data_IF_712570608828
#
_entry.id   IF_712570608828
#
_cell.length_a   1.000
_cell.length_b   1.000
_cell.length_c   1.000
_cell.angle_alpha   90.00
_cell.angle_beta   90.00
_cell.angle_gamma   90.00
#
_symmetry.space_group_name_H-M   'P 1'
#
loop_
_entity.id
_entity.type
_entity.pdbx_description
1 polymer ?
#
# COMPACT_ATOMS: atom_id res chain seq x y z
N UNK A 1 -8.73 -0.88 -20.17
CA UNK A 1 -8.03 0.13 -19.64
C UNK A 1 -7.89 -0.71 -18.04
N UNK A 2 -6.40 -0.39 -17.54
CA UNK A 2 -5.81 -1.28 -16.87
C UNK A 2 -5.46 -0.34 -15.48
N UNK A 3 -6.28 -0.43 -14.43
CA UNK A 3 -6.07 0.20 -13.20
C UNK A 3 -5.18 -0.67 -12.21
N UNK A 4 -3.98 0.05 -12.26
CA UNK A 4 -2.83 -0.86 -11.05
C UNK A 4 -3.20 0.44 -10.06
N UNK A 5 -2.91 -0.25 -8.23
CA UNK A 5 -3.17 0.51 -7.54
C UNK A 5 -2.75 -0.21 -5.98
N UNK A 6 -2.06 0.37 -4.89
CA UNK A 6 -1.36 -0.23 -4.04
C UNK A 6 -1.85 0.97 -2.87
N UNK A 7 -1.84 0.41 -1.63
CA UNK A 7 -1.94 0.56 -0.23
C UNK A 7 -1.30 0.95 0.52
N UNK A 8 -1.00 1.92 1.20
CA UNK A 8 -0.33 1.58 2.62
C UNK A 8 -1.48 1.61 3.86
N UNK A 9 -1.40 0.80 4.72
CA UNK A 9 -2.12 0.58 6.21
C UNK A 9 -1.69 1.18 7.27
N UNK A 10 -2.12 0.57 8.35
CA UNK A 10 -1.92 0.71 9.42
C UNK A 10 -1.33 -1.21 10.11
N UNK A 11 -1.44 -1.75 9.92
CA UNK A 11 -0.70 -3.14 10.03
C UNK A 11 -1.11 -4.09 8.84
N UNK A 12 -1.38 -5.67 9.49
CA UNK A 12 -1.77 -6.46 8.72
C UNK A 12 -3.15 -6.76 9.54
N UNK A 13 -3.94 -7.93 8.95
CA UNK A 13 -5.71 -8.48 9.19
C UNK A 13 -4.91 -9.47 10.24
N UNK A 14 -5.78 -9.39 10.94
CA UNK A 14 -5.82 -10.25 12.19
C UNK A 14 -5.87 -11.74 11.40
N UNK A 15 -6.88 -11.95 10.21
CA UNK A 15 -6.54 -13.39 9.58
C UNK A 15 -7.01 -13.20 8.37
N UNK A 16 -6.39 -13.28 7.66
CA UNK A 16 -6.23 -13.13 5.79
C UNK A 16 -7.79 -13.80 5.00
N UNK A 17 -8.41 -14.69 5.43
CA UNK A 17 -9.45 -15.15 5.35
C UNK A 17 -10.68 -14.76 5.79
N UNK A 18 -11.05 -12.96 6.28
CA UNK A 18 -11.60 -12.71 7.00
C UNK A 18 -12.61 -12.22 5.94
N UNK A 19 -14.32 -12.23 5.80
CA UNK A 19 -14.83 -11.88 4.68
C UNK A 19 -14.70 -9.99 4.79
N UNK A 20 -14.86 -9.00 3.98
CA UNK A 20 -14.60 -7.42 3.89
C UNK A 20 -15.62 -7.13 5.06
N UNK A 21 -16.83 -8.02 4.98
CA UNK A 21 -17.95 -7.33 6.00
C UNK A 21 -17.66 -7.58 7.71
N UNK A 22 -15.95 -8.36 8.08
CA UNK A 22 -15.98 -7.77 9.09
C UNK A 22 -14.67 -7.16 9.33
N UNK A 23 -15.02 -5.79 9.26
CA UNK A 23 -13.90 -5.05 8.59
C UNK A 23 -13.10 -4.26 9.78
N UNK A 24 -13.42 -4.68 10.82
CA UNK A 24 -12.19 -4.60 12.26
C UNK A 24 -11.62 -5.39 11.98
N UNK A 25 -11.29 -6.90 11.61
CA UNK A 25 -10.24 -7.37 10.97
C UNK A 25 -9.19 -7.12 10.24
N UNK A 26 -9.54 -5.88 9.15
CA UNK A 26 -8.96 -5.33 8.81
C UNK A 26 -8.10 -4.17 8.58
N UNK A 27 -6.88 -3.79 8.10
CA UNK A 27 -6.16 -2.82 9.23
C UNK A 27 -6.66 -1.51 8.13
N UNK A 28 -6.31 -0.33 8.91
CA UNK A 28 -7.27 0.94 7.89
C UNK A 28 -6.15 1.53 6.80
N UNK A 29 -6.85 2.27 6.12
CA UNK A 29 -6.50 2.35 4.77
C UNK A 29 -5.05 3.76 5.16
N UNK A 30 -4.16 3.65 5.05
CA UNK A 30 -3.58 5.60 5.11
C UNK A 30 -3.02 5.99 4.15
N UNK A 31 -2.65 5.60 2.88
CA UNK A 31 -2.40 6.05 1.78
C UNK A 31 -3.28 4.76 0.85
N UNK A 32 -3.48 5.56 -0.37
CA UNK A 32 -3.64 4.94 -1.70
C UNK A 32 -2.81 5.47 -2.77
N UNK A 33 -2.62 5.04 -3.56
CA UNK A 33 -2.16 5.58 -4.92
C UNK A 33 -2.46 4.64 -6.00
N UNK A 34 -2.54 5.02 -7.12
CA UNK A 34 -3.09 4.27 -8.48
C UNK A 34 -2.75 5.08 -9.85
N UNK A 35 -2.61 4.09 -10.86
CA UNK A 35 -2.22 4.82 -12.60
C UNK A 35 -2.94 3.95 -13.35
N UNK A 36 -4.00 4.88 -13.81
CA UNK A 36 -4.64 4.11 -15.06
C UNK A 36 -4.00 4.02 -16.59
N UNK A 37 -4.13 2.65 -16.76
CA UNK A 37 -3.58 3.26 -18.67
C UNK A 37 -4.41 2.77 -19.21
N UNK A 38 -4.20 2.83 -20.77
CA UNK A 38 -4.96 2.38 -21.60
C UNK A 38 -4.76 1.11 -22.25
N UNK A 39 -4.95 0.29 -23.44
CA UNK A 39 -4.91 -0.39 -23.73
C UNK A 39 -3.17 -1.10 -24.42
N UNK A 40 -2.57 0.26 -24.74
CA UNK A 40 -1.22 -0.19 -24.72
C UNK A 40 -0.32 0.17 -23.89
N UNK A 41 -0.79 0.73 -22.56
CA UNK A 41 0.28 0.38 -21.17
C UNK A 41 0.31 2.37 -21.46
N UNK A 42 -0.23 2.99 -21.99
CA UNK A 42 -0.04 4.27 -22.03
C UNK A 42 -0.64 5.07 -20.51
N UNK A 43 0.15 5.91 -20.01
CA UNK A 43 -0.12 6.31 -18.37
C UNK A 43 -1.02 7.45 -18.70
N UNK A 44 -2.46 7.31 -18.96
CA UNK A 44 -3.61 8.19 -18.93
C UNK A 44 -3.99 9.12 -17.75
N UNK A 45 -3.69 8.67 -16.29
CA UNK A 45 -3.74 9.46 -15.02
C UNK A 45 -3.19 8.55 -13.91
N UNK A 46 -2.34 9.60 -13.15
CA UNK A 46 -2.17 9.14 -11.49
C UNK A 46 -2.71 9.69 -10.81
N UNK A 47 -2.58 9.52 -9.80
CA UNK A 47 -3.37 10.33 -8.39
C UNK A 47 -2.78 8.82 -7.14
N UNK A 48 -2.78 10.12 -5.88
CA UNK A 48 -1.65 9.52 -4.87
C UNK A 48 -2.75 10.22 -3.75
N UNK A 49 -3.47 9.71 -2.54
CA UNK A 49 -3.76 10.23 -1.78
C UNK A 49 -2.72 10.05 -0.42
N UNK A 50 -2.61 11.01 0.83
CA UNK A 50 -2.80 10.53 1.89
C UNK A 50 -4.10 10.43 2.73
N UNK A 51 -4.88 9.19 3.22
CA UNK A 51 -5.87 9.57 4.17
C UNK A 51 -5.90 10.40 5.86
N UNK A 52 -6.71 10.96 5.77
CA UNK A 52 -7.21 11.45 7.15
C UNK A 52 -7.18 10.37 8.24
N UNK A 53 -6.64 10.32 9.33
CA UNK A 53 -7.09 8.95 10.15
C UNK A 53 -8.74 9.77 11.24
N UNK A 54 -9.56 8.49 10.48
CA UNK A 54 -10.99 9.17 11.06
C UNK A 54 -11.52 8.03 12.16
N UNK A 55 -10.87 8.70 13.44
CA UNK A 55 -11.16 7.66 14.64
C UNK A 55 -10.12 6.56 15.10
N UNK A 56 -8.59 6.62 14.49
CA UNK A 56 -7.44 6.06 14.96
C UNK A 56 -6.35 6.57 14.66
N UNK A 57 -5.14 6.47 15.06
CA UNK A 57 -4.17 6.75 15.06
C UNK A 57 -2.75 5.54 14.35
N UNK A 58 -2.23 6.16 13.66
CA UNK A 58 -1.41 5.34 12.66
C UNK A 58 -0.07 4.94 13.56
N UNK A 59 0.00 2.85 13.53
CA UNK A 59 0.67 2.47 14.95
C UNK A 59 2.03 3.23 14.29
N UNK A 60 3.17 3.45 15.98
CA UNK A 60 4.79 3.95 15.29
C UNK A 60 5.39 2.25 14.29
N UNK A 61 5.06 0.88 14.36
CA UNK A 61 5.44 -0.14 13.39
C UNK A 61 5.30 0.30 11.64
N UNK A 62 3.94 0.36 11.89
CA UNK A 62 3.66 0.91 10.43
C UNK A 62 4.38 2.09 9.91
N UNK A 63 4.17 3.09 10.72
CA UNK A 63 5.38 4.17 10.21
C UNK A 63 6.34 4.33 10.06
N UNK A 64 7.11 3.03 10.93
CA UNK A 64 8.56 2.90 10.27
C UNK A 64 8.83 2.38 8.81
N UNK A 65 7.96 1.52 8.79
CA UNK A 65 7.84 0.75 7.01
C UNK A 65 6.98 1.87 6.11
N UNK A 66 6.21 2.52 5.95
CA UNK A 66 5.90 3.55 5.19
C UNK A 66 6.34 4.64 5.21
N UNK A 67 6.78 5.44 6.00
CA UNK A 67 6.92 6.63 6.41
C UNK A 67 5.38 7.87 6.81
N UNK A 68 4.64 7.02 7.16
CA UNK A 68 3.32 8.31 7.12
C UNK A 68 3.37 8.22 8.49
N UNK A 69 3.61 9.00 9.19
CA UNK A 69 2.75 9.65 10.97
C UNK A 69 1.45 9.99 11.04
N UNK A 70 0.84 9.81 11.74
CA UNK A 70 -0.66 10.44 12.32
C UNK A 70 -0.67 12.25 11.87
N UNK A 71 0.19 12.73 12.26
CA UNK A 71 0.70 13.79 11.97
C UNK A 71 0.68 14.56 10.55
N UNK A 72 1.26 13.60 9.93
CA UNK A 72 1.45 13.77 8.70
C UNK A 72 0.07 13.51 7.84
N UNK A 73 -0.15 12.56 7.76
CA UNK A 73 -1.35 11.72 6.97
C UNK A 73 -2.80 13.05 7.69
N UNK A 74 -2.79 13.82 8.83
CA UNK A 74 -3.84 14.64 9.43
C UNK A 74 -3.57 15.90 8.79
N UNK A 75 -2.21 15.96 8.28
CA UNK A 75 -1.58 17.69 7.86
C UNK A 75 -1.86 17.65 6.24
N UNK A 76 -1.61 16.52 5.08
CA UNK A 76 -1.47 16.60 3.97
C UNK A 76 -2.16 15.76 3.78
N UNK A 77 -3.29 15.14 4.28
CA UNK A 77 -3.99 13.97 3.88
C UNK A 77 -5.78 14.66 3.65
N UNK A 78 -6.47 13.62 3.08
CA UNK A 78 -7.72 13.81 2.09
C UNK A 78 -8.49 13.25 3.15
N UNK A 79 -9.86 13.74 3.16
CA UNK A 79 -11.07 12.17 3.67
C UNK A 79 -10.93 11.30 3.03
N UNK A 80 -11.36 10.14 3.48
CA UNK A 80 -11.52 8.77 2.90
C UNK A 80 -12.92 9.44 1.91
N UNK A 81 -13.42 10.32 2.07
CA UNK A 81 -14.74 10.03 1.45
C UNK A 81 -14.39 10.69 -0.09
N UNK A 82 -13.50 11.44 -0.15
CA UNK A 82 -12.30 12.11 -1.56
C UNK A 82 -11.97 11.24 -1.63
N UNK A 83 -11.47 10.34 -1.17
CA UNK A 83 -10.97 8.81 -1.91
C UNK A 83 -11.54 7.72 -2.63
N UNK A 84 -13.15 7.52 -2.15
CA UNK A 84 -13.60 6.67 -2.71
C UNK A 84 -14.30 7.48 -4.05
N UNK A 85 -14.76 8.89 -3.93
CA UNK A 85 -15.30 9.51 -4.82
C UNK A 85 -14.09 9.94 -6.50
N UNK A 86 -12.92 9.94 -6.06
CA UNK A 86 -11.93 9.62 -7.06
C UNK A 86 -11.71 8.60 -7.63
N UNK A 87 -11.52 7.29 -6.87
CA UNK A 87 -11.01 5.76 -6.99
C UNK A 87 -12.36 5.45 -7.65
N UNK A 88 -13.65 5.70 -6.92
CA UNK A 88 -14.82 4.89 -8.19
C UNK A 88 -14.86 5.73 -9.98
N UNK A 89 -14.15 6.87 -9.37
CA UNK A 89 -13.92 7.46 -11.18
C UNK A 89 -13.12 7.18 -12.10
N UNK A 90 -12.01 6.07 -11.17
CA UNK A 90 -11.24 5.19 -12.11
C UNK A 90 -11.47 4.28 -12.28
N UNK A 91 -12.40 3.35 -11.20
CA UNK A 91 -12.99 2.19 -11.42
C UNK A 91 -14.14 2.08 -12.34
N UNK A 92 -14.69 2.97 -12.66
CA UNK A 92 -15.91 3.01 -13.98
C UNK A 92 -14.85 3.15 -15.17
N UNK A 93 -14.03 3.70 -15.20
CA UNK A 93 -13.00 3.35 -16.72
C UNK A 93 -12.46 2.28 -16.75
N UNK A 94 -12.24 1.08 -15.64
CA UNK A 94 -11.42 -0.10 -15.23
C UNK A 94 -12.18 -0.91 -16.02
N UNK A 95 -11.26 -1.78 -17.00
CA UNK A 95 -11.30 -3.30 -17.27
C UNK A 95 -10.55 -4.15 -16.46
N UNK A 96 -9.62 -4.16 -16.22
CA UNK A 96 -9.03 -4.97 -15.46
C UNK A 96 -8.03 -4.35 -14.06
N UNK A 97 -8.28 -5.19 -12.98
CA UNK A 97 -7.65 -4.53 -11.59
C UNK A 97 -6.24 -5.04 -11.57
N UNK A 98 -5.02 -4.65 -11.52
CA UNK A 98 -3.63 -4.88 -11.73
C UNK A 98 -2.77 -4.83 -10.57
N UNK A 99 -2.39 -5.49 -9.76
CA UNK A 99 -1.34 -5.21 -9.07
C UNK A 99 -0.43 -6.77 -8.21
N UNK A 100 0.58 -6.30 -7.19
CA UNK A 100 1.30 -6.99 -6.76
C UNK A 100 0.29 -7.98 -5.46
N UNK A 101 0.43 -9.08 -5.46
CA UNK A 101 -0.84 -9.58 -3.85
C UNK A 101 -1.74 -8.56 -3.79
N UNK A 102 -2.71 -7.78 -5.22
CA UNK A 102 -3.60 -7.16 -4.82
C UNK A 102 -4.58 -7.96 -4.33
N UNK A 103 -5.11 -8.80 -4.03
CA UNK A 103 -5.78 -9.68 -2.89
C UNK A 103 -6.00 -8.40 -1.57
N UNK A 104 -4.84 -8.41 -1.05
CA UNK A 104 -4.80 -7.13 0.06
C UNK A 104 -5.59 -6.36 -0.60
N UNK A 105 -5.28 -5.56 -1.29
CA UNK A 105 -5.33 -3.72 -1.30
C UNK A 105 -6.92 -3.91 -1.67
N UNK A 106 -7.06 -4.63 -2.08
CA UNK A 106 -8.92 -5.39 -2.64
C UNK A 106 -9.65 -5.42 -1.61
N UNK A 107 -9.27 -6.08 -0.24
CA UNK A 107 -9.72 -6.23 0.73
C UNK A 107 -9.37 -5.33 1.94
N UNK A 108 -8.98 -4.12 1.59
CA UNK A 108 -8.31 -2.86 2.33
C UNK A 108 -9.40 -2.54 1.87
N UNK A 109 -9.49 -1.79 0.89
CA UNK A 109 -10.58 -0.50 0.19
C UNK A 109 -11.88 -1.27 -0.19
N UNK A 110 -12.18 -2.49 -0.04
CA UNK A 110 -13.45 -2.92 0.35
C UNK A 110 -14.08 -3.29 1.41
N UNK A 111 -13.01 -2.98 2.45
CA UNK A 111 -13.33 -3.24 3.85
C UNK A 111 -13.53 -1.72 4.31
N UNK A 112 -13.28 -0.59 3.65
CA UNK A 112 -13.12 0.71 3.55
C UNK A 112 -14.51 0.82 3.45
N UNK A 113 -14.74 0.75 2.04
CA UNK A 113 -16.10 0.91 1.67
C UNK A 113 -16.73 0.36 2.21
N UNK A 114 -17.03 -0.63 2.87
CA UNK A 114 -17.87 -1.22 4.26
C UNK A 114 -17.69 -0.54 5.22
N UNK A 115 -17.01 0.03 5.54
CA UNK A 115 -17.37 0.43 7.16
C UNK A 115 -18.02 2.20 6.82
N UNK A 116 -17.78 2.47 5.85
CA UNK A 116 -18.44 4.01 5.18
C UNK A 116 -19.80 3.83 4.86
N UNK A 117 -20.26 2.57 4.37
CA UNK A 117 -21.58 2.17 4.16
C UNK A 117 -21.77 2.44 2.36
N UNK A 118 -20.06 2.54 1.26
CA UNK A 118 -20.33 2.59 -0.11
C UNK A 118 -20.34 1.83 -0.46
N UNK A 119 -21.06 1.46 -1.83
CA UNK A 119 -20.93 0.87 -2.47
C UNK A 119 -19.84 0.82 -3.54
N UNK A 120 -19.42 -0.22 -3.78
CA UNK A 120 -18.12 -0.48 -5.34
C UNK A 120 -18.67 -1.43 -6.03
N UNK A 121 -17.98 -1.01 -7.05
CA UNK A 121 -17.49 -2.67 -8.27
C UNK A 121 -16.52 -3.29 -7.82
N UNK A 122 -15.74 -2.65 -7.03
CA UNK A 122 -13.95 -3.17 -6.78
C UNK A 122 -13.86 -4.75 -6.89
N UNK A 123 -14.81 -5.49 -6.57
CA UNK A 123 -15.15 -6.98 -5.95
C UNK A 123 -15.54 -7.73 -7.42
N UNK A 124 -15.95 -7.05 -8.34
CA UNK A 124 -16.71 -7.44 -9.59
C UNK A 124 -15.60 -7.10 -10.87
N UNK A 125 -14.45 -6.34 -10.82
CA UNK A 125 -13.39 -6.14 -11.74
C UNK A 125 -12.94 -7.16 -12.04
N UNK A 126 -12.13 -8.10 -13.47
CA UNK A 126 -11.25 -8.76 -13.43
C UNK A 126 -10.30 -8.62 -12.95
N UNK A 127 -9.70 -9.79 -12.54
CA UNK A 127 -8.21 -9.48 -11.80
C UNK A 127 -7.21 -9.90 -12.40
N UNK A 128 -5.77 -9.04 -12.46
CA UNK A 128 -4.53 -9.65 -12.96
C UNK A 128 -3.55 -9.48 -11.80
N UNK A 129 -2.91 -10.67 -11.36
CA UNK A 129 -2.47 -10.36 -10.24
C UNK A 129 -0.50 -10.95 -11.02
N UNK A 130 0.37 -9.98 -10.33
CA UNK A 130 1.64 -10.15 -10.83
C UNK A 130 2.71 -10.92 -9.58
N UNK A 131 1.96 -11.38 -8.57
CA UNK A 131 2.44 -12.41 -7.63
C UNK A 131 1.23 -13.88 -7.88
N UNK A 132 2.16 -14.57 -9.18
CA UNK A 132 1.47 -15.99 -9.46
C UNK A 132 2.85 -17.01 -9.46
N UNK A 133 2.23 -18.15 -9.66
CA UNK A 133 2.66 -19.01 -9.72
C UNK A 133 3.44 -19.62 -10.96
N UNK A 134 3.27 -18.79 -11.98
CA UNK A 134 3.99 -18.21 -13.10
C UNK A 134 4.98 -17.61 -12.80
N UNK A 135 4.66 -16.17 -12.30
CA UNK A 135 5.93 -15.69 -11.68
C UNK A 135 7.07 -15.76 -10.70
N UNK A 136 6.44 -16.97 -9.92
CA UNK A 136 7.22 -18.02 -9.29
C UNK A 136 8.53 -18.95 -9.90
N UNK A 137 7.71 -19.00 -10.86
CA UNK A 137 7.85 -20.46 -11.64
C UNK A 137 9.27 -19.35 -13.06
N UNK A 138 9.20 -18.43 -13.23
CA UNK A 138 10.12 -17.27 -13.54
C UNK A 138 11.02 -17.05 -12.82
N UNK A 139 11.36 -16.84 -11.70
CA UNK A 139 12.15 -15.97 -10.99
C UNK A 139 12.50 -17.18 -10.57
N UNK A 140 12.37 -18.39 -10.22
CA UNK A 140 12.99 -19.70 -9.50
C UNK A 140 13.61 -19.31 -8.28
N UNK A 141 12.92 -18.81 -6.99
CA UNK A 141 13.62 -18.63 -5.85
C UNK A 141 13.06 -19.79 -5.16
N UNK A 142 14.04 -19.80 -4.39
CA UNK A 142 13.92 -21.11 -3.86
C UNK A 142 13.30 -20.96 -2.33
N UNK A 143 12.47 -21.76 -1.20
CA UNK A 143 12.21 -21.43 -0.10
C UNK A 143 11.08 -21.74 0.11
N UNK A 144 9.73 -21.38 -1.13
CA UNK A 144 8.73 -21.69 -1.41
C UNK A 144 7.93 -22.67 -0.74
N UNK A 145 6.74 -22.51 -0.44
CA UNK A 145 5.96 -23.15 0.55
C UNK A 145 5.68 -24.94 -0.16
N UNK A 146 5.39 -25.70 -0.03
CA UNK A 146 5.07 -27.22 -0.14
C UNK A 146 6.22 -27.39 -1.48
N UNK A 147 7.51 -27.36 -1.07
CA UNK A 147 8.74 -27.41 -2.15
C UNK A 147 8.80 -26.61 -3.54
N UNK A 148 7.60 -25.61 -3.73
CA UNK A 148 7.20 -24.72 -4.75
C UNK A 148 8.42 -23.51 -4.53
N UNK A 149 8.56 -22.87 -5.48
CA UNK A 149 9.11 -21.50 -5.82
C UNK A 149 8.48 -20.65 -4.64
N UNK A 150 9.63 -19.47 -4.00
CA UNK A 150 8.70 -18.51 -3.49
C UNK A 150 8.13 -17.72 -4.37
N UNK A 151 7.15 -16.88 -4.11
CA UNK A 151 6.56 -15.94 -4.79
C UNK A 151 7.90 -14.59 -4.83
N UNK A 152 7.70 -14.11 -5.97
CA UNK A 152 8.94 -12.95 -5.88
C UNK A 152 7.95 -11.70 -5.05
N UNK A 153 8.46 -10.81 -4.50
CA UNK A 153 7.86 -10.00 -3.57
C UNK A 153 8.17 -8.65 -4.53
N UNK A 154 7.67 -7.77 -4.90
CA UNK A 154 7.78 -6.31 -6.09
C UNK A 154 8.78 -5.85 -6.42
N UNK A 155 10.14 -5.95 -5.60
CA UNK A 155 11.38 -5.25 -5.71
C UNK A 155 12.03 -6.98 -6.32
N UNK A 156 12.07 -8.18 -6.21
CA UNK A 156 12.36 -9.25 -6.99
C UNK A 156 12.19 -9.33 -7.78
N UNK A 157 10.82 -9.30 -8.14
CA UNK A 157 10.16 -9.48 -9.51
C UNK A 157 10.48 -8.18 -10.59
N UNK A 158 10.57 -6.76 -10.18
CA UNK A 158 11.49 -6.13 -10.84
C UNK A 158 12.79 -6.28 -10.92
N UNK A 159 14.05 -6.55 -10.29
CA UNK A 159 15.12 -6.97 -10.58
C UNK A 159 15.28 -7.92 -11.23
N UNK A 160 14.53 -9.27 -11.32
CA UNK A 160 14.15 -10.19 -12.07
C UNK A 160 13.84 -9.58 -13.72
N UNK A 161 12.97 -8.60 -13.61
CA UNK A 161 12.74 -8.05 -15.54
C UNK A 161 13.76 -6.62 -15.55
N UNK A 162 14.26 -6.18 -14.73
CA UNK A 162 14.89 -5.35 -15.32
C UNK A 162 16.97 -4.98 -14.75
N UNK A 163 17.17 -6.07 -14.33
CA UNK A 163 18.39 -6.13 -13.70
C UNK A 163 18.39 -5.37 -12.44
N UNK A 164 17.72 -4.73 -11.84
CA UNK A 164 17.86 -3.66 -10.79
C UNK A 164 16.72 -3.76 -9.95
N UNK A 165 16.65 -3.58 -8.44
CA UNK A 165 15.77 -2.88 -7.61
C UNK A 165 15.42 -1.85 -7.98
N UNK A 166 13.78 -1.38 -7.43
CA UNK A 166 13.02 0.00 -7.49
C UNK A 166 13.87 0.66 -6.02
N UNK A 167 13.84 1.69 -6.14
CA UNK A 167 13.93 2.82 -4.79
C UNK A 167 12.69 3.09 -4.01
N UNK A 168 12.63 3.15 -2.87
CA UNK A 168 11.76 3.38 -2.04
C UNK A 168 9.95 2.37 -2.05
N UNK A 169 10.74 1.02 -2.08
CA UNK A 169 9.90 0.34 -1.74
C UNK A 169 9.13 0.68 -0.39
N UNK A 170 7.72 0.07 0.02
CA UNK A 170 6.65 0.61 1.21
C UNK A 170 6.21 2.23 0.72
N UNK A 171 5.70 2.51 -0.36
CA UNK A 171 5.18 4.06 -0.67
C UNK A 171 4.89 3.68 -2.13
N UNK A 172 3.23 3.81 -1.84
CA UNK A 172 2.32 3.23 -2.64
C UNK A 172 2.54 3.50 -4.17
N UNK A 173 3.23 5.29 -4.43
CA UNK A 173 3.48 5.72 -5.51
C UNK A 173 4.28 5.30 -6.40
N UNK A 174 5.38 4.50 -5.51
CA UNK A 174 6.98 3.95 -6.00
C UNK A 174 6.20 2.95 -6.54
N UNK A 175 5.13 1.62 -5.21
CA UNK A 175 5.30 0.63 -5.89
C UNK A 175 4.31 0.44 -6.88
N UNK A 176 3.31 1.10 -7.31
CA UNK A 176 2.34 0.73 -8.17
C UNK A 176 3.39 1.12 -9.20
N UNK A 177 3.81 2.28 -9.69
CA UNK A 177 4.90 2.15 -10.88
C UNK A 177 5.28 1.11 -11.24
N UNK A 178 6.07 0.78 -9.75
CA UNK A 178 6.79 -0.56 -10.46
C UNK A 178 6.13 -1.75 -10.72
N UNK A 179 5.20 -1.58 -10.32
CA UNK A 179 4.42 -2.63 -10.64
C UNK A 179 3.06 -2.75 -11.79
N UNK A 180 3.55 -1.72 -12.46
CA UNK A 180 3.20 -0.87 -13.55
C UNK A 180 3.95 -1.71 -14.95
N UNK A 181 4.97 -1.19 -14.78
CA UNK A 181 6.42 -1.82 -15.19
C UNK A 181 6.18 -3.31 -15.31
N UNK A 182 6.37 -3.78 -14.15
CA UNK A 182 6.44 -5.39 -14.18
C UNK A 182 5.10 -5.93 -15.12
N UNK A 183 4.01 -5.39 -14.74
CA UNK A 183 3.16 -6.12 -15.26
C UNK A 183 3.16 -5.93 -16.89
N UNK A 184 3.24 -4.67 -17.27
CA UNK A 184 3.44 -4.47 -19.07
C UNK A 184 5.09 -5.22 -19.45
N UNK A 185 5.67 -5.11 -18.62
CA UNK A 185 7.42 -5.94 -19.36
C UNK A 185 6.81 -7.46 -18.91
N UNK A 186 5.95 -8.17 -18.49
CA UNK A 186 5.42 -9.45 -18.60
C UNK A 186 4.82 -9.79 -19.72
N UNK A 187 3.83 -8.98 -20.10
CA UNK A 187 3.17 -9.07 -21.63
C UNK A 187 3.76 -8.76 -22.12
N UNK A 188 4.74 -7.60 -22.42
CA UNK A 188 5.75 -7.68 -23.50
C UNK A 188 6.85 -9.05 -24.13
N UNK A 189 6.83 -9.39 -22.77
CA UNK A 189 7.59 -10.90 -22.83
C UNK A 189 6.72 -12.12 -23.25
N UNK A 190 5.63 -11.80 -23.04
CA UNK A 190 4.77 -12.65 -22.98
C UNK A 190 4.52 -13.59 -21.95
N UNK A 191 4.91 -13.16 -20.85
CA UNK A 191 5.52 -14.27 -19.63
C UNK A 191 4.37 -13.51 -18.92
N UNK A 192 4.19 -14.85 -17.73
CA UNK A 192 3.38 -14.21 -16.37
C UNK A 192 1.84 -14.58 -16.43
N UNK A 193 1.17 -14.53 -17.40
CA UNK A 193 -0.14 -14.73 -17.63
C UNK A 193 -0.30 -15.46 -18.42
N UNK A 194 -1.77 -16.30 -18.25
CA UNK A 194 -2.36 -17.43 -18.92
C UNK A 194 -2.77 -16.01 -20.21
N UNK A 195 -2.79 -17.52 -21.52
CA UNK A 195 -4.11 -16.93 -22.33
C UNK A 195 -5.67 -16.79 -21.76
N UNK A 196 -6.16 -17.39 -20.85
CA UNK A 196 -7.59 -17.15 -20.49
C UNK A 196 -7.79 -16.38 -19.23
N UNK A 197 -6.38 -15.70 -18.79
CA UNK A 197 -6.21 -13.86 -18.14
C UNK A 197 -6.56 -12.87 -18.96
N UNK A 198 -5.72 -12.97 -19.96
CA UNK A 198 -5.32 -12.12 -20.93
C UNK A 198 -5.67 -12.41 -22.20
N UNK A 199 -6.25 -11.64 -22.83
CA UNK A 199 -5.79 -11.67 -24.36
C UNK A 199 -5.01 -11.88 -25.14
N UNK A 200 -4.45 -12.83 -26.20
CA UNK A 200 -3.89 -12.75 -26.93
C UNK A 200 -3.38 -11.36 -27.89
N UNK A 201 -5.11 -10.93 -28.60
CA UNK A 201 -4.47 -9.24 -29.11
C UNK A 201 -4.06 -7.95 -27.77
N UNK A 202 -4.24 -8.18 -26.85
CA UNK A 202 -4.22 -7.36 -25.96
C UNK A 202 -2.89 -7.68 -25.66
N UNK A 203 -1.64 -8.67 -25.40
CA UNK A 203 -0.41 -8.87 -25.30
C UNK A 203 -0.07 -8.33 -26.68
N UNK A 204 -0.45 -8.86 -28.11
CA UNK A 204 -0.15 -7.74 -29.49
C UNK A 204 0.35 -6.34 -29.13
N UNK A 205 -1.06 -6.02 -29.03
CA UNK A 205 -0.94 -4.70 -28.77
C UNK A 205 0.00 -4.05 -27.90
N UNK A 206 0.62 -4.22 -26.79
CA UNK A 206 1.62 -4.01 -25.32
C UNK A 206 2.70 -4.49 -26.87
N UNK A 207 2.91 -5.18 -27.22
CA UNK A 207 4.53 -5.80 -28.20
C UNK A 207 4.68 -4.78 -29.14
N UNK A 208 3.32 -4.08 -30.47
CA UNK A 208 3.50 -3.79 -31.09
C UNK A 208 4.30 -2.11 -30.41
N UNK A 209 3.71 -1.97 -29.38
CA UNK A 209 3.89 -0.40 -29.22
C UNK A 209 5.15 -0.29 -27.93
N UNK A 210 5.85 -1.20 -27.35
CA UNK A 210 7.14 -1.27 -26.76
C UNK A 210 7.89 -2.46 -27.13
N UNK A 211 8.74 -1.64 -28.01
CA UNK A 211 9.92 -2.07 -28.51
C UNK A 211 10.97 -3.00 -27.61
N UNK A 212 10.99 -2.06 -26.71
CA UNK A 212 12.40 -1.93 -25.46
C UNK A 212 11.31 -2.11 -24.16
N UNK A 213 12.23 -2.75 -23.08
CA UNK A 213 11.81 -3.00 -21.61
C UNK A 213 11.29 -1.69 -21.54
N UNK A 214 10.02 -1.82 -20.24
CA UNK A 214 9.55 -0.98 -19.97
C UNK A 214 9.69 0.13 -19.31
N UNK A 215 9.83 1.90 -19.64
CA UNK A 215 10.41 2.48 -19.19
C UNK A 215 9.86 3.04 -17.98
N UNK A 216 10.17 4.08 -17.05
CA UNK A 216 9.93 4.87 -16.29
C UNK A 216 9.05 5.80 -16.75
N UNK A 217 7.80 6.57 -16.67
CA UNK A 217 6.97 7.43 -16.63
C UNK A 217 7.40 8.44 -15.98
N UNK A 218 8.62 8.85 -15.01
CA UNK A 218 9.20 9.33 -14.35
C UNK A 218 8.19 10.70 -13.47
N UNK A 219 7.52 10.14 -12.78
CA UNK A 219 6.86 9.88 -11.53
C UNK A 219 7.76 10.57 -10.52
N UNK A 220 7.49 11.49 -9.71
CA UNK A 220 7.90 12.07 -8.09
C UNK A 220 7.17 11.33 -7.14
N UNK A 221 8.18 10.38 -6.56
CA UNK A 221 7.83 10.42 -5.67
C UNK A 221 8.45 10.73 -3.90
N UNK A 222 7.20 11.07 -3.04
CA UNK A 222 7.91 11.82 -2.10
C UNK A 222 8.05 10.97 -1.27
N UNK A 223 9.40 11.09 -0.57
CA UNK A 223 9.85 10.50 0.67
C UNK A 223 8.87 10.62 2.09
N UNK A 224 7.82 9.90 1.97
CA UNK A 224 7.39 10.13 3.13
C UNK A 224 7.92 10.21 4.49
N UNK A 225 9.74 9.15 5.08
CA UNK A 225 9.85 9.20 5.91
C UNK A 225 10.03 10.57 6.55
N UNK A 226 11.04 11.42 5.63
CA UNK A 226 11.72 12.89 5.62
C UNK A 226 10.39 13.72 5.95
N UNK A 227 9.34 13.34 5.10
CA UNK A 227 8.24 14.34 5.05
C UNK A 227 7.94 13.95 6.68
N UNK A 228 7.45 13.00 7.19
CA UNK A 228 7.31 12.75 8.84
C UNK A 228 8.31 13.50 9.44
N UNK A 229 9.64 13.23 9.01
CA UNK A 229 10.43 13.90 10.65
C UNK A 229 10.53 15.00 10.50
N UNK A 230 10.45 15.92 9.10
CA UNK A 230 10.71 16.96 9.12
C UNK A 230 8.86 17.88 10.37
N UNK A 231 7.91 17.21 9.90
CA UNK A 231 6.76 17.66 10.83
C UNK A 231 7.30 17.25 12.22
N UNK A 232 8.30 16.24 12.68
CA UNK A 232 8.13 15.94 13.99
C UNK A 232 8.97 17.13 15.10
N UNK A 233 10.11 17.39 13.73
CA UNK A 233 11.18 18.31 13.57
C UNK A 233 10.23 19.88 14.04
N UNK A 234 9.58 20.48 13.19
CA UNK A 234 8.92 21.76 13.77
C UNK A 234 8.20 21.68 15.20
N UNK A 235 7.51 20.69 15.35
CA UNK A 235 6.63 20.11 16.62
C UNK A 235 8.14 20.22 17.75
N UNK A 236 8.69 20.06 17.83
CA UNK A 236 9.76 20.23 18.53
C UNK A 236 10.78 21.32 18.86
N UNK A 237 9.70 21.99 18.28
CA UNK A 237 10.36 23.66 19.28
C UNK A 237 10.03 23.43 20.49
N UNK A 238 10.80 23.23 21.74
CA UNK A 238 10.72 22.92 22.71
C UNK A 238 10.12 23.81 23.20
N UNK A 239 9.25 23.32 24.47
CA UNK A 239 8.56 24.59 25.34
C UNK A 239 9.47 25.61 25.58
N UNK A 240 9.07 26.59 25.45
CA UNK A 240 9.71 27.94 26.15
C UNK A 240 9.90 28.01 27.41
N UNK A 241 10.52 28.24 28.02
CA UNK A 241 11.02 28.59 29.38
C UNK A 241 9.76 28.57 30.49
N UNK A 242 9.04 29.44 29.84
CA UNK A 242 7.81 30.15 30.79
C UNK A 242 6.62 28.79 30.43
N UNK A 243 6.56 28.27 29.49
CA UNK A 243 5.80 27.26 29.54
C UNK A 243 6.07 25.95 30.29
N UNK A 244 7.40 25.63 30.74
CA UNK A 244 8.23 24.47 31.44
C UNK A 244 8.16 24.80 32.53
N UNK A 245 8.03 26.26 32.67
CA UNK A 245 8.09 26.65 34.71
C UNK A 245 6.33 26.45 34.71
N UNK A 246 5.62 26.93 34.40
CA UNK A 246 3.87 26.86 34.38
C UNK A 246 3.08 25.33 34.07
N UNK A 247 3.79 24.70 33.61
CA UNK A 247 3.70 23.60 33.60
C UNK A 247 4.30 22.53 34.85
N UNK A 248 5.60 22.52 35.36
CA UNK A 248 5.89 22.51 36.19
C UNK A 248 5.15 22.51 37.46
N UNK A 249 4.39 24.32 37.81
CA UNK A 249 3.94 24.19 38.99
C UNK A 249 2.50 23.77 38.66
N UNK A 250 2.01 23.54 37.91
CA UNK A 250 0.30 22.72 37.34
C UNK A 250 0.79 21.25 38.04
N UNK A 251 1.77 20.89 37.83
CA UNK A 251 2.24 18.92 38.03
C UNK A 251 2.34 18.89 39.31
N UNK A 252 2.46 19.95 40.38
CA UNK A 252 3.13 19.51 41.88
C UNK A 252 1.45 19.15 42.86
N UNK A 253 0.82 19.54 42.18
CA UNK A 253 -0.83 19.52 43.24
C UNK A 253 -1.43 17.78 41.68
N UNK A 254 -1.00 17.83 41.00
CA UNK A 254 -1.37 17.30 40.14
C UNK A 254 -1.65 15.26 41.04
N UNK A 255 -2.23 15.13 40.92
CA UNK A 255 -2.89 13.73 41.39
C UNK A 255 -2.39 12.51 40.43
N UNK A 256 -1.45 11.67 40.81
CA UNK A 256 -1.10 10.73 40.06
C UNK A 256 -0.96 9.24 40.83
N UNK A 257 -0.81 8.10 40.31
CA UNK A 257 -0.58 6.93 40.59
C UNK A 257 0.06 6.38 39.80
N UNK A 258 1.12 5.37 40.67
CA UNK A 258 1.76 4.54 40.13
C UNK A 258 0.89 3.38 39.26
N UNK A 259 1.00 3.30 38.44
CA UNK A 259 0.45 1.75 37.76
C UNK A 259 1.64 1.09 37.43
N UNK A 260 1.79 -0.15 38.73
CA UNK A 260 2.58 -1.62 38.25
C UNK A 260 1.76 -2.11 37.43
N UNK A 261 2.20 -2.23 35.88
CA UNK A 261 1.90 -3.70 35.41
C UNK A 261 2.21 -4.92 35.29
N UNK A 262 2.25 -5.73 35.70
CA UNK A 262 2.58 -6.94 36.15
C UNK A 262 2.09 -7.98 35.43
N UNK A 263 2.83 -8.25 34.13
CA UNK A 263 2.64 -9.72 33.36
C UNK A 263 2.61 -11.07 33.77
N UNK A 264 2.15 -12.21 33.83
CA UNK A 264 2.14 -13.26 34.08
C UNK A 264 3.46 -13.93 33.67
N UNK A 265 4.01 -13.35 32.52
CA UNK A 265 5.39 -13.54 32.76
C UNK A 265 6.71 -12.93 33.75
N UNK A 266 5.64 -11.73 34.40
CA UNK A 266 6.90 -11.69 35.45
C UNK A 266 6.96 -11.81 36.57
N UNK A 267 6.24 -12.91 37.06
CA UNK A 267 5.98 -13.33 38.51
C UNK A 267 6.66 -14.89 37.89
N UNK A 268 8.01 -15.45 38.43
CA UNK A 268 8.46 -16.27 38.71
C UNK A 268 7.55 -17.57 39.49
N UNK A 269 6.77 -17.96 38.86
CA UNK A 269 6.23 -19.66 39.40
C UNK A 269 7.47 -20.46 39.87
N UNK A 270 7.93 -20.50 40.75
CA UNK A 270 8.34 -21.79 41.35
C UNK A 270 7.93 -22.67 41.13
N UNK A 271 8.23 -23.78 40.50
CA UNK A 271 7.37 -25.23 40.25
C UNK A 271 6.47 -25.94 41.77
#
# INVERSE_FOLDING_TARGET
MYLIFDTETTGLPRNYNAPISDSENWPRAVQIAWQLHDEKGALLEHKDFLIIPDGYTIPYDAERIHGISTELATEQGVSIHKVFEEFEKALSKTQYIVGQNIGFDIHIMGAEFYRYGVSTVLDKLPILDTCSELTAELCKIPGGRAGKFKYPNLTELHEFLFGTPFAEAHNATADVEATARCFFELLRRNEGFSSSAISPEAILLIQENHSSPISLWGLKHINLKSASEKLKSKEQRGLSDSEISENLALLQSAPFAHLHNHSQHSVLQST
#
